data_IF_355268744496
#
_entry.id   IF_355268744496
#
_cell.length_a   1.000
_cell.length_b   1.000
_cell.length_c   1.000
_cell.angle_alpha   90.00
_cell.angle_beta   90.00
_cell.angle_gamma   90.00
#
_symmetry.space_group_name_H-M   'P 1'
#
loop_
_entity.id
_entity.type
_entity.pdbx_description
1 polymer ?
#
# COMPACT_ATOMS: atom_id res chain seq x y z
N UNK A 1 -10.34 -14.03 -4.26
CA UNK A 1 -10.11 -12.44 -4.35
C UNK A 1 -10.74 -11.75 -3.20
N UNK A 2 -10.28 -11.01 -2.46
CA UNK A 2 -10.23 -9.94 -1.63
C UNK A 2 -11.26 -8.62 -2.35
N UNK A 3 -12.19 -8.01 -1.39
CA UNK A 3 -12.97 -7.11 -1.30
C UNK A 3 -12.22 -6.04 -1.65
N UNK A 4 -12.20 -4.85 -2.48
CA UNK A 4 -11.41 -3.52 -2.77
C UNK A 4 -12.33 -2.58 -1.67
N UNK A 5 -11.50 -2.17 -0.92
CA UNK A 5 -11.52 -1.12 -0.36
C UNK A 5 -10.80 -2.05 1.30
N UNK A 6 -11.07 -0.79 2.54
CA UNK A 6 -10.96 -1.26 3.51
C UNK A 6 -11.38 -2.83 4.10
N UNK A 7 -12.51 -2.90 3.81
CA UNK A 7 -13.41 -4.37 3.89
C UNK A 7 -12.50 -5.72 3.80
N UNK A 8 -11.61 -5.31 3.08
CA UNK A 8 -10.58 -6.53 1.92
C UNK A 8 -9.28 -6.49 2.51
N UNK A 9 -8.76 -5.81 3.36
CA UNK A 9 -8.02 -5.42 4.46
C UNK A 9 -7.74 -6.62 5.41
N UNK A 10 -6.63 -7.71 4.81
CA UNK A 10 -6.03 -8.70 5.67
C UNK A 10 -4.53 -8.70 6.27
N UNK A 11 -4.63 -8.84 7.24
CA UNK A 11 -2.97 -9.32 8.04
C UNK A 11 -2.76 -10.56 8.06
N UNK A 12 -2.06 -11.24 7.97
CA UNK A 12 -1.04 -12.36 8.50
C UNK A 12 0.30 -12.25 9.39
N UNK A 13 -0.27 -12.44 11.21
CA UNK A 13 0.60 -12.33 11.92
C UNK A 13 0.91 -14.27 12.32
N UNK A 14 2.45 -14.40 12.67
CA UNK A 14 2.99 -15.30 12.71
C UNK A 14 2.90 -15.53 14.46
N UNK A 15 1.79 -16.06 15.15
CA UNK A 15 1.71 -16.00 16.78
C UNK A 15 2.54 -17.14 17.76
N UNK A 16 3.36 -17.96 16.61
CA UNK A 16 3.45 -19.14 17.56
C UNK A 16 5.85 -18.95 17.59
N UNK A 17 6.40 -19.73 18.49
CA UNK A 17 7.50 -19.59 18.53
C UNK A 17 7.95 -20.46 17.00
N UNK A 18 7.39 -21.01 16.28
CA UNK A 18 7.80 -22.28 15.15
C UNK A 18 7.68 -21.03 14.21
N UNK A 19 8.24 -21.29 12.80
CA UNK A 19 8.48 -21.13 11.25
C UNK A 19 7.60 -21.30 11.05
N UNK A 20 6.62 -19.81 10.20
CA UNK A 20 5.75 -20.03 9.22
C UNK A 20 6.03 -20.27 7.84
N UNK A 21 5.73 -20.92 7.23
CA UNK A 21 5.97 -20.87 5.82
C UNK A 21 4.93 -20.03 5.25
N UNK A 22 4.60 -19.23 3.47
CA UNK A 22 3.51 -18.86 3.03
C UNK A 22 3.99 -18.92 1.84
N UNK A 23 3.15 -19.26 0.31
CA UNK A 23 3.25 -18.82 -1.04
C UNK A 23 2.29 -17.61 -0.85
N UNK A 24 2.56 -16.56 -1.05
CA UNK A 24 1.66 -15.78 -1.72
C UNK A 24 1.99 -15.68 -3.50
N UNK A 25 1.03 -15.76 -4.18
CA UNK A 25 0.88 -15.59 -5.37
C UNK A 25 -0.07 -14.49 -5.76
N UNK A 26 0.54 -13.51 -6.71
CA UNK A 26 -0.02 -12.29 -6.98
C UNK A 26 0.24 -12.15 -8.58
N UNK A 27 -0.94 -11.56 -9.53
CA UNK A 27 -0.63 -11.08 -11.59
C UNK A 27 0.15 -9.94 -10.59
N UNK A 28 1.27 -9.94 -10.33
CA UNK A 28 2.11 -8.25 -9.66
C UNK A 28 2.37 -7.90 -11.04
N UNK A 29 1.46 -6.70 -11.24
CA UNK A 29 1.65 -5.62 -12.29
C UNK A 29 1.93 -4.26 -10.93
N UNK A 30 3.17 -3.90 -11.99
CA UNK A 30 3.33 -2.74 -11.66
C UNK A 30 3.62 -1.32 -12.32
N UNK A 31 3.43 -0.15 -12.14
CA UNK A 31 3.36 0.12 -10.67
C UNK A 31 2.61 -0.37 -9.46
N UNK A 32 2.00 0.18 -8.75
CA UNK A 32 1.10 -0.23 -7.66
C UNK A 32 0.84 0.06 -6.04
N UNK A 33 0.02 0.52 -6.09
CA UNK A 33 -0.70 1.27 -5.08
C UNK A 33 -1.35 0.23 -3.48
N UNK A 34 -1.24 0.70 -2.21
CA UNK A 34 -1.64 -0.43 -1.65
C UNK A 34 -2.11 0.56 -0.26
N UNK A 35 -2.99 0.72 0.49
CA UNK A 35 -3.57 1.09 1.35
C UNK A 35 -3.48 0.63 2.80
N UNK A 36 -2.72 0.73 3.65
CA UNK A 36 -2.57 0.58 5.31
C UNK A 36 -3.91 1.22 6.06
N UNK A 37 -5.12 0.56 5.67
CA UNK A 37 -5.74 0.90 7.12
C UNK A 37 -5.28 1.34 8.40
N UNK A 38 -4.70 0.57 9.30
CA UNK A 38 -4.00 0.75 10.64
C UNK A 38 -2.91 1.70 10.73
N UNK A 39 -2.87 2.20 9.85
CA UNK A 39 -1.61 3.64 9.73
C UNK A 39 -2.21 4.79 9.07
N UNK A 40 -2.73 4.84 8.49
CA UNK A 40 -3.10 5.56 7.63
C UNK A 40 -2.39 6.12 6.33
N UNK A 41 -1.87 5.04 5.54
CA UNK A 41 -0.95 5.32 5.21
C UNK A 41 -1.29 4.82 3.44
N UNK A 42 -0.78 5.16 1.71
CA UNK A 42 -0.44 4.96 1.13
C UNK A 42 1.15 4.49 0.44
N UNK A 43 1.50 3.39 -0.02
CA UNK A 43 2.99 2.68 -0.12
C UNK A 43 2.15 2.59 -1.84
N UNK A 44 3.17 3.47 -2.50
CA UNK A 44 2.98 3.02 -3.96
C UNK A 44 4.44 2.38 -4.06
N UNK A 45 4.53 1.25 -5.27
CA UNK A 45 5.79 0.37 -5.40
C UNK A 45 6.50 0.55 -6.85
N UNK A 46 7.11 0.40 -7.96
CA UNK A 46 7.71 0.61 -9.03
C UNK A 46 8.67 -0.66 -9.36
N UNK A 47 8.93 -1.67 -8.28
CA UNK A 47 9.92 -2.45 -8.60
C UNK A 47 9.49 -3.66 -7.21
N UNK A 48 10.58 -4.59 -7.13
CA UNK A 48 10.37 -5.80 -6.72
C UNK A 48 11.17 -6.02 -4.99
N UNK A 49 12.28 -4.85 -4.86
CA UNK A 49 13.16 -4.15 -4.04
C UNK A 49 12.29 -3.56 -3.07
N UNK A 50 13.29 -3.62 -1.56
CA UNK A 50 12.59 -2.73 -0.54
C UNK A 50 12.80 -1.22 -0.59
N UNK A 51 13.56 -1.21 -0.99
CA UNK A 51 13.95 0.91 -1.70
C UNK A 51 13.19 0.97 -2.83
N UNK A 52 12.30 0.06 -3.29
CA UNK A 52 11.77 0.70 -4.80
C UNK A 52 10.27 0.79 -4.63
N UNK A 53 9.64 1.36 -3.09
CA UNK A 53 8.36 1.43 -3.04
C UNK A 53 9.03 3.18 -2.37
N UNK A 54 7.70 3.77 -1.96
CA UNK A 54 7.44 5.17 -1.01
C UNK A 54 6.11 5.06 -0.02
N UNK A 55 6.34 5.60 0.95
CA UNK A 55 5.19 5.48 1.98
C UNK A 55 5.00 6.84 2.29
N UNK A 56 3.12 7.48 2.19
CA UNK A 56 2.67 8.58 2.13
C UNK A 56 2.28 8.49 3.08
N UNK A 57 1.91 9.63 3.97
CA UNK A 57 0.10 10.06 4.70
C UNK A 57 -0.99 9.82 3.89
N UNK A 58 -2.42 9.50 3.76
CA UNK A 58 -3.54 9.57 3.78
C UNK A 58 -3.52 11.74 3.22
N UNK A 59 -3.50 11.72 4.67
CA UNK A 59 -3.76 13.46 5.54
C UNK A 59 -2.66 13.91 4.41
N UNK A 60 -1.63 13.77 3.66
CA UNK A 60 -0.91 15.18 3.23
C UNK A 60 -1.20 14.52 1.62
N UNK A 61 -2.78 14.47 1.16
CA UNK A 61 -3.33 14.59 -0.13
C UNK A 61 -3.42 16.01 -0.30
N UNK A 62 -2.79 16.05 -1.90
CA UNK A 62 -2.82 17.42 -2.71
C UNK A 62 -3.68 17.12 -3.60
N UNK A 63 -4.44 18.13 -4.19
CA UNK A 63 -4.89 18.85 -5.08
C UNK A 63 -4.54 18.17 -6.30
N UNK A 64 -4.67 17.53 -7.87
CA UNK A 64 -4.19 17.71 -8.60
C UNK A 64 -3.66 19.25 -9.24
N UNK A 65 -4.02 20.05 -8.94
CA UNK A 65 -3.77 21.47 -9.30
C UNK A 65 -3.50 22.61 -8.05
N UNK A 66 -1.84 22.78 -7.80
CA UNK A 66 -1.91 23.71 -6.52
C UNK A 66 -2.54 25.20 -7.33
N UNK A 67 -3.06 26.27 -7.43
CA UNK A 67 -3.68 27.42 -8.13
C UNK A 67 -2.37 28.09 -8.18
N UNK A 68 -1.50 27.81 -8.84
CA UNK A 68 -0.97 29.63 -9.98
C UNK A 68 -2.76 30.80 -9.76
N UNK A 69 -2.52 31.60 -8.95
CA UNK A 69 -3.18 32.86 -9.35
C UNK A 69 -3.28 33.03 -10.73
N UNK A 70 -4.26 32.96 -11.40
CA UNK A 70 -4.82 33.45 -12.73
C UNK A 70 -5.04 35.03 -12.51
N UNK A 71 -3.51 35.98 -12.84
CA UNK A 71 -2.83 36.91 -12.29
C UNK A 71 -3.37 37.97 -14.03
#
# INVERSE_FOLDING_TARGET
LFRSGPEGAHELTNRSDELARLLLVSSFALPRAAVQVDSDKLMIRWGAGADERRWFRMDDAADYWDDVEDA
#
